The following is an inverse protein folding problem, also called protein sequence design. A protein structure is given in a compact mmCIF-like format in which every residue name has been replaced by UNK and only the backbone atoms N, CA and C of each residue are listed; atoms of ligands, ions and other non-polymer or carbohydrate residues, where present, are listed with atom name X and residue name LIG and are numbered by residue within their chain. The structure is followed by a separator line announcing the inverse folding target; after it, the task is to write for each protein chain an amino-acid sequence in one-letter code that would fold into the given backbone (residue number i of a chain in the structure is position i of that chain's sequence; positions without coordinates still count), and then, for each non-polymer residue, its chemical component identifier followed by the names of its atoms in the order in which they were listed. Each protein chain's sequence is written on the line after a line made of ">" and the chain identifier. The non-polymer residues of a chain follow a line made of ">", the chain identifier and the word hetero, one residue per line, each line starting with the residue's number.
data_IF_131178353601
#
_entry.id   IF_131178353601
#
_cell.length_a   1.000
_cell.length_b   1.000
_cell.length_c   1.000
_cell.angle_alpha   90.00
_cell.angle_beta   90.00
_cell.angle_gamma   90.00
#
_symmetry.space_group_name_H-M   'P 1'
#
loop_
_entity.id
_entity.type
_entity.pdbx_description
1 polymer ?
#
# COMPACT_ATOMS: atom_id res chain seq x y z
N UNK A 1 4.86 -30.70 18.87
CA UNK A 1 5.09 -29.72 19.62
C UNK A 1 5.77 -28.56 18.66
N UNK A 2 4.65 -27.84 18.35
CA UNK A 2 4.96 -26.68 17.10
C UNK A 2 5.43 -25.14 17.92
N UNK A 3 6.99 -24.66 17.52
CA UNK A 3 7.50 -23.80 18.39
C UNK A 3 7.12 -22.55 17.84
N UNK A 4 6.55 -21.68 17.43
CA UNK A 4 6.05 -20.48 16.70
C UNK A 4 7.09 -19.76 17.46
N UNK A 5 8.50 -19.62 16.91
CA UNK A 5 9.26 -18.53 17.05
C UNK A 5 8.69 -17.03 16.06
N UNK A 6 7.45 -16.24 16.60
CA UNK A 6 7.08 -15.27 16.12
C UNK A 6 8.47 -14.21 16.43
N UNK A 7 9.43 -14.38 14.98
CA UNK A 7 10.24 -13.74 14.92
C UNK A 7 9.96 -11.95 15.09
N UNK A 8 10.14 -11.24 15.92
CA UNK A 8 9.48 -9.70 16.21
C UNK A 8 10.87 -8.88 15.21
N UNK A 9 10.18 -8.48 14.04
CA UNK A 9 10.69 -8.03 12.73
C UNK A 9 11.57 -6.63 14.16
N UNK A 10 12.86 -6.22 13.58
CA UNK A 10 13.45 -5.29 14.34
C UNK A 10 12.92 -4.30 13.94
N UNK A 11 11.74 -3.57 14.90
CA UNK A 11 11.33 -2.02 14.83
C UNK A 11 12.96 -1.34 14.84
N UNK A 12 12.15 0.04 13.96
CA UNK A 12 13.36 0.77 14.64
C UNK A 12 12.97 1.81 15.71
N UNK A 13 14.18 1.70 16.55
CA UNK A 13 14.41 2.47 18.05
C UNK A 13 14.04 3.96 18.37
N UNK A 14 12.68 4.97 18.14
CA UNK A 14 12.24 6.12 17.86
C UNK A 14 13.06 7.19 19.48
N UNK A 15 13.09 5.92 20.43
CA UNK A 15 14.39 7.48 21.52
C UNK A 15 15.59 7.06 20.89
N UNK A 16 16.00 6.02 20.38
CA UNK A 16 17.73 6.31 19.71
C UNK A 16 17.48 7.13 18.62
N UNK A 17 16.66 7.71 17.76
CA UNK A 17 16.06 8.11 16.76
C UNK A 17 16.19 9.82 17.26
N UNK A 18 15.29 10.04 17.88
CA UNK A 18 14.92 11.19 18.80
C UNK A 18 16.12 11.71 19.39
N UNK A 19 17.18 10.81 20.17
CA UNK A 19 18.07 11.29 20.43
C UNK A 19 19.34 12.05 19.87
N UNK A 20 19.33 11.34 18.13
CA UNK A 20 20.02 11.55 17.22
C UNK A 20 19.92 12.99 16.31
N UNK A 21 18.94 13.05 16.25
CA UNK A 21 17.70 14.00 16.15
C UNK A 21 18.08 15.37 16.99
N UNK A 22 17.96 15.09 17.97
CA UNK A 22 18.44 16.40 18.89
C UNK A 22 19.58 16.83 19.06
N UNK A 23 20.36 15.60 18.96
CA UNK A 23 22.26 16.33 18.65
C UNK A 23 22.33 16.72 17.10
N UNK A 24 22.27 16.31 16.76
CA UNK A 24 22.16 16.66 15.10
C UNK A 24 21.75 18.44 14.78
N UNK A 25 20.82 18.74 15.53
CA UNK A 25 20.07 19.94 15.37
C UNK A 25 21.07 21.08 16.52
N UNK A 26 21.33 20.41 17.75
CA UNK A 26 21.92 20.95 18.49
C UNK A 26 23.30 21.82 17.92
N UNK A 27 23.53 20.46 16.96
CA UNK A 27 25.27 20.46 16.26
C UNK A 27 25.50 21.69 15.15
N UNK A 28 24.58 21.63 14.21
CA UNK A 28 24.26 22.27 13.66
C UNK A 28 23.98 24.11 13.71
N UNK A 29 24.05 24.17 14.91
CA UNK A 29 23.23 25.73 15.50
C UNK A 29 24.77 26.29 15.71
N UNK A 30 25.74 26.86 15.19
CA UNK A 30 26.56 27.91 15.51
C UNK A 30 26.48 28.32 16.93
N UNK A 31 27.98 28.27 17.96
CA UNK A 31 28.08 28.67 19.18
C UNK A 31 27.43 29.90 19.66
N UNK A 32 27.19 30.88 19.01
CA UNK A 32 27.03 32.37 19.15
C UNK A 32 25.22 32.36 19.01
N UNK A 33 24.58 31.19 18.76
CA UNK A 33 23.62 31.22 18.33
C UNK A 33 22.75 30.43 19.85
N UNK A 34 23.76 29.80 20.33
CA UNK A 34 23.39 28.80 21.83
C UNK A 34 23.48 29.64 23.31
N UNK A 35 22.43 29.24 23.52
CA UNK A 35 21.66 29.87 25.43
C UNK A 35 21.91 28.79 26.39
N UNK A 36 21.92 29.27 27.42
CA UNK A 36 22.08 27.99 28.28
C UNK A 36 20.19 28.42 28.71
N UNK A 37 20.10 27.45 28.97
CA UNK A 37 18.79 27.00 29.82
C UNK A 37 19.23 26.41 31.00
N UNK A 38 18.82 27.38 32.09
CA UNK A 38 18.85 26.74 33.53
C UNK A 38 17.96 25.61 33.78
N UNK A 39 17.97 24.93 34.86
CA UNK A 39 17.32 23.58 35.39
C UNK A 39 15.94 24.02 36.15
N UNK A 40 16.60 25.32 36.64
CA UNK A 40 15.85 26.19 37.53
C UNK A 40 16.07 27.96 37.62
N UNK A 41 15.43 28.85 37.52
CA UNK A 41 15.92 30.28 37.53
C UNK A 41 17.09 30.11 38.48
N UNK A 42 17.22 29.81 39.37
CA UNK A 42 18.57 29.85 40.47
C UNK A 42 19.49 29.32 40.36
N UNK A 43 19.11 28.36 39.41
CA UNK A 43 20.33 26.77 39.29
C UNK A 43 21.80 27.51 38.76
N UNK A 44 23.11 27.74 39.12
CA UNK A 44 24.03 27.38 38.59
C UNK A 44 24.34 26.56 37.12
N UNK A 45 23.60 25.41 37.25
CA UNK A 45 23.62 24.38 36.23
C UNK A 45 22.41 24.71 35.16
N UNK A 46 22.43 24.25 33.66
CA UNK A 46 22.35 24.56 33.09
C UNK A 46 22.56 23.83 31.47
N UNK A 47 21.30 23.87 30.81
CA UNK A 47 22.02 22.96 29.20
C UNK A 47 21.95 23.81 27.80
N UNK A 48 23.10 24.00 26.88
CA UNK A 48 23.31 24.23 26.22
C UNK A 48 22.00 24.03 25.14
N UNK A 49 21.26 25.10 24.96
CA UNK A 49 20.39 24.77 23.80
C UNK A 49 20.09 25.91 22.77
N UNK A 50 19.44 25.64 21.36
CA UNK A 50 19.61 27.07 20.60
C UNK A 50 18.73 27.89 20.74
N UNK A 51 18.91 29.14 20.70
CA UNK A 51 17.78 30.18 20.22
C UNK A 51 16.67 29.76 19.36
N UNK A 52 15.18 29.73 19.74
CA UNK A 52 14.05 29.35 19.08
C UNK A 52 14.45 28.96 17.60
N UNK A 53 14.82 30.40 16.63
CA UNK A 53 14.89 30.57 15.71
C UNK A 53 15.69 29.72 15.02
N UNK A 54 17.31 29.45 15.48
CA UNK A 54 18.14 29.15 15.25
C UNK A 54 18.33 27.72 15.39
N UNK A 55 17.68 26.92 16.71
CA UNK A 55 17.18 25.87 16.47
C UNK A 55 16.33 25.34 15.17
N UNK A 56 14.81 26.05 15.26
CA UNK A 56 13.90 25.75 14.24
C UNK A 56 15.06 25.77 12.53
N UNK A 57 15.83 26.60 11.99
CA UNK A 57 16.21 26.89 11.43
C UNK A 57 17.30 25.39 10.84
N UNK A 58 17.86 24.85 12.05
CA UNK A 58 18.88 23.55 12.25
C UNK A 58 17.99 22.25 11.78
N UNK A 59 16.69 22.27 12.60
CA UNK A 59 15.77 21.47 12.56
C UNK A 59 15.49 20.77 11.20
N UNK A 60 15.43 22.05 10.46
CA UNK A 60 14.19 22.08 8.72
C UNK A 60 15.52 21.65 7.80
N UNK A 61 16.99 22.00 7.93
CA UNK A 61 18.52 21.70 7.63
C UNK A 61 18.17 20.14 8.38
N UNK A 62 18.61 19.67 9.37
CA UNK A 62 18.50 18.43 9.22
C UNK A 62 17.15 17.33 8.96
N UNK A 63 15.97 18.05 8.82
CA UNK A 63 15.09 17.29 8.47
C UNK A 63 14.75 17.14 6.59
N UNK A 64 15.55 18.11 6.11
CA UNK A 64 15.83 18.31 4.67
C UNK A 64 17.02 17.01 4.09
N UNK A 65 17.74 16.58 4.81
CA UNK A 65 19.05 15.75 4.99
C UNK A 65 18.52 14.29 4.78
N UNK A 66 17.69 14.39 6.02
CA UNK A 66 17.27 13.11 5.96
C UNK A 66 16.45 12.38 5.38
N UNK A 67 15.53 14.02 4.98
CA UNK A 67 14.57 12.98 3.31
C UNK A 67 15.61 13.05 2.07
N UNK A 68 16.64 13.64 1.98
CA UNK A 68 17.09 13.45 0.96
C UNK A 68 17.76 11.81 0.87
N UNK A 69 19.06 11.51 2.08
CA UNK A 69 18.98 9.96 2.76
C UNK A 69 17.78 9.00 2.48
N UNK A 70 16.79 9.43 2.78
CA UNK A 70 15.53 8.51 2.61
C UNK A 70 15.49 8.25 0.99
N UNK A 71 15.55 9.15 -0.06
CA UNK A 71 15.51 9.01 -1.25
C UNK A 71 16.44 8.66 -1.89
N UNK A 72 17.54 8.73 -1.25
CA UNK A 72 19.07 7.86 -1.71
C UNK A 72 18.80 6.47 -1.65
N UNK A 73 17.84 6.18 -0.36
CA UNK A 73 17.77 4.87 0.15
C UNK A 73 16.45 4.10 -1.05
N UNK A 74 15.57 4.67 -1.25
CA UNK A 74 14.36 4.64 -2.26
C UNK A 74 15.04 4.42 -3.22
N UNK A 75 16.01 5.08 -3.68
CA UNK A 75 16.83 4.85 -5.27
C UNK A 75 17.66 3.31 -5.27
N UNK A 76 18.01 3.17 -4.05
CA UNK A 76 18.92 2.31 -3.62
C UNK A 76 18.11 0.58 -3.94
N UNK A 77 16.82 0.92 -3.39
CA UNK A 77 15.60 -0.29 -3.13
C UNK A 77 15.13 -0.04 -4.83
N UNK A 78 14.99 0.19 -5.62
CA UNK A 78 14.48 0.63 -7.08
C UNK A 78 15.37 -0.23 -8.04
N UNK A 79 16.63 0.05 -7.83
CA UNK A 79 17.87 -0.39 -8.18
C UNK A 79 17.91 -2.06 -7.85
N UNK A 80 17.51 -1.74 -6.41
CA UNK A 80 17.76 -3.67 -6.51
C UNK A 80 16.56 -4.61 -6.84
N UNK A 81 15.28 -3.57 -7.16
CA UNK A 81 14.44 -4.31 -8.08
C UNK A 81 12.95 -3.82 -7.44
N UNK A 82 12.77 -3.37 -5.71
CA UNK A 82 11.82 -3.36 -5.10
C UNK A 82 10.75 -2.27 -5.96
N UNK A 83 9.61 -2.62 -5.99
CA UNK A 83 8.62 -1.76 -6.79
C UNK A 83 7.84 -0.17 -5.94
N UNK A 84 7.26 0.55 -6.84
CA UNK A 84 7.26 1.66 -6.28
C UNK A 84 6.00 1.51 -5.27
N UNK A 85 5.45 0.52 -5.40
CA UNK A 85 4.50 -0.07 -4.06
C UNK A 85 4.82 -0.18 -2.63
N UNK A 86 5.79 -1.28 -2.94
CA UNK A 86 7.26 -1.23 -1.92
C UNK A 86 7.49 -0.17 -1.02
N UNK A 87 8.47 1.21 -1.84
CA UNK A 87 8.27 1.58 -1.40
C UNK A 87 7.58 2.53 -0.98
N UNK A 88 6.27 3.28 -1.45
CA UNK A 88 5.80 3.89 -1.12
C UNK A 88 4.57 3.53 0.59
N UNK A 89 5.12 2.10 0.67
CA UNK A 89 4.54 1.24 2.10
C UNK A 89 5.72 1.85 2.85
N UNK A 90 7.03 1.59 2.69
CA UNK A 90 8.58 1.65 3.26
C UNK A 90 8.38 3.60 3.77
N UNK A 91 7.62 4.21 2.66
CA UNK A 91 7.67 5.75 3.28
C UNK A 91 6.51 5.87 3.40
N UNK A 92 5.56 5.71 4.18
CA UNK A 92 4.40 5.56 5.23
C UNK A 92 3.71 6.21 4.49
N UNK A 93 3.25 6.39 2.94
CA UNK A 93 2.63 7.24 2.10
C UNK A 93 0.91 6.96 2.18
N UNK A 94 0.16 7.30 2.64
CA UNK A 94 -1.59 7.24 2.85
C UNK A 94 -1.75 6.96 1.72
N UNK A 95 -2.84 6.13 1.58
CA UNK A 95 -3.70 6.33 0.36
C UNK A 95 -4.76 7.44 0.65
N UNK A 96 -4.87 8.29 -0.51
CA UNK A 96 -5.83 9.59 -0.78
C UNK A 96 -6.61 9.68 -2.03
N UNK A 97 -7.99 9.76 -2.64
CA UNK A 97 -8.19 10.21 -3.57
C UNK A 97 -7.51 10.98 -4.56
N UNK A 98 -6.78 11.31 -4.28
CA UNK A 98 -6.27 12.74 -4.92
C UNK A 98 -4.78 11.99 -5.63
N UNK A 99 -4.13 11.00 -5.32
CA UNK A 99 -3.19 10.28 -6.02
C UNK A 99 -3.19 8.63 -5.36
N UNK A 100 -2.62 8.00 -6.39
CA UNK A 100 -2.04 6.82 -6.63
C UNK A 100 -1.01 6.56 -5.48
N UNK A 101 -0.31 6.08 -4.50
CA UNK A 101 0.66 5.65 -3.82
C UNK A 101 2.06 5.36 -4.60
N UNK A 102 2.19 4.42 -5.21
CA UNK A 102 2.96 4.47 -5.93
C UNK A 102 3.54 5.46 -6.96
N UNK A 103 2.63 6.26 -7.11
CA UNK A 103 2.89 7.98 -7.86
C UNK A 103 3.47 8.51 -7.12
N UNK A 104 2.56 8.88 -6.13
CA UNK A 104 3.22 9.54 -5.16
C UNK A 104 4.51 9.25 -4.58
N UNK A 105 4.84 8.21 -4.57
CA UNK A 105 6.46 7.64 -3.80
C UNK A 105 7.18 8.36 -5.20
N UNK A 106 7.10 8.13 -6.19
CA UNK A 106 7.82 8.04 -7.43
C UNK A 106 7.93 9.50 -7.07
N UNK A 107 6.98 10.92 -7.29
CA UNK A 107 7.03 11.79 -7.41
C UNK A 107 7.92 12.73 -6.13
N UNK A 108 7.94 12.16 -4.85
CA UNK A 108 8.77 12.41 -3.97
C UNK A 108 10.12 12.42 -4.09
N UNK A 109 10.48 11.45 -4.19
CA UNK A 109 11.91 11.23 -4.96
C UNK A 109 12.40 11.56 -6.71
N UNK A 110 11.28 11.73 -7.16
CA UNK A 110 11.94 12.25 -8.41
C UNK A 110 12.29 14.12 -7.91
N UNK A 111 11.44 14.70 -7.34
CA UNK A 111 11.48 15.89 -6.81
C UNK A 111 10.50 16.60 -7.73
N UNK A 112 10.27 18.09 -7.11
CA UNK A 112 10.02 19.15 -8.07
C UNK A 112 10.48 19.12 -9.61
N UNK A 113 9.26 18.86 -10.82
CA UNK A 113 9.50 19.24 -12.11
C UNK A 113 10.33 20.63 -12.04
N UNK A 114 11.53 20.20 -13.13
CA UNK A 114 12.30 21.37 -13.55
C UNK A 114 11.84 22.40 -14.24
N UNK A 115 11.90 23.29 -14.20
CA UNK A 115 11.65 24.86 -14.70
C UNK A 115 11.62 24.81 -15.99
N UNK A 116 12.68 23.51 -17.08
CA UNK A 116 12.67 23.61 -18.36
C UNK A 116 12.64 22.52 -18.52
N UNK A 117 11.69 21.54 -18.25
CA UNK A 117 10.93 20.28 -18.57
C UNK A 117 9.86 19.51 -17.93
N UNK A 118 8.69 18.84 -18.86
CA UNK A 118 7.52 18.12 -17.76
C UNK A 118 7.90 17.18 -17.38
N UNK A 119 8.70 16.37 -17.76
CA UNK A 119 9.26 15.41 -17.05
C UNK A 119 10.36 15.25 -15.62
N UNK A 120 9.33 14.00 -14.72
CA UNK A 120 10.28 14.06 -13.79
C UNK A 120 10.71 12.47 -14.43
N UNK A 121 11.88 12.26 -13.73
CA UNK A 121 12.59 11.28 -13.77
C UNK A 121 13.79 10.70 -12.24
N UNK A 122 13.94 9.47 -12.23
CA UNK A 122 15.02 8.82 -11.34
C UNK A 122 15.84 8.73 -12.01
N UNK A 123 17.31 8.56 -11.43
CA UNK A 123 18.69 7.41 -11.36
C UNK A 123 19.51 7.04 -10.53
N UNK A 124 19.24 5.59 -10.70
CA UNK A 124 19.83 4.54 -9.90
C UNK A 124 20.57 3.68 -11.07
N UNK A 125 21.42 2.81 -10.17
CA UNK A 125 21.95 1.61 -10.95
C UNK A 125 21.61 -0.02 -10.28
N UNK A 126 21.12 0.06 -11.65
CA UNK A 126 20.74 -1.73 -11.77
C UNK A 126 21.05 -2.30 -10.89
N UNK A 127 21.35 -3.07 -9.52
CA UNK A 127 21.91 -3.13 -8.68
C UNK A 127 21.28 -5.05 -8.43
N UNK A 128 21.91 -5.03 -7.49
CA UNK A 128 21.56 -6.46 -6.88
C UNK A 128 21.55 -7.91 -7.32
N UNK A 129 21.54 -8.90 -7.05
CA UNK A 129 21.86 -10.33 -7.78
C UNK A 129 21.55 -10.20 -9.46
N UNK A 130 20.30 -10.10 -9.44
CA UNK A 130 19.98 -9.92 -10.92
C UNK A 130 19.93 -8.74 -11.78
N UNK A 131 20.19 -7.27 -11.05
CA UNK A 131 20.50 -6.42 -11.99
C UNK A 131 21.71 -6.45 -13.04
N UNK A 132 21.80 -5.88 -13.93
CA UNK A 132 22.72 -5.46 -14.81
C UNK A 132 23.80 -4.57 -14.61
N UNK A 133 23.97 -3.82 -14.01
CA UNK A 133 25.08 -2.75 -12.69
C UNK A 133 24.68 -1.45 -14.30
N UNK A 134 23.61 -1.28 -14.75
CA UNK A 134 23.86 -0.05 -15.75
C UNK A 134 22.94 0.80 -14.93
N UNK A 135 23.29 2.45 -15.37
CA UNK A 135 22.55 3.15 -15.80
C UNK A 135 21.33 3.57 -15.61
N UNK A 136 19.95 3.31 -14.53
CA UNK A 136 18.67 3.55 -15.01
C UNK A 136 18.07 4.72 -14.99
N UNK A 137 17.23 5.04 -16.28
CA UNK A 137 16.17 6.25 -16.30
C UNK A 137 15.20 5.83 -16.23
N UNK A 138 14.33 6.45 -14.75
CA UNK A 138 12.74 5.70 -14.61
C UNK A 138 11.90 6.49 -14.65
N UNK A 139 10.80 6.69 -15.72
CA UNK A 139 9.90 8.20 -15.46
C UNK A 139 9.03 7.96 -14.20
N UNK A 140 8.98 6.91 -13.88
CA UNK A 140 7.54 6.42 -12.79
C UNK A 140 6.70 5.83 -13.29
N UNK A 141 6.11 4.92 -12.04
CA UNK A 141 4.87 4.25 -12.58
C UNK A 141 3.35 4.99 -13.02
N UNK A 142 3.91 5.36 -14.38
CA UNK A 142 2.73 6.19 -15.34
C UNK A 142 2.19 5.19 -16.35
N UNK A 143 3.10 4.43 -16.95
CA UNK A 143 3.05 3.72 -18.18
C UNK A 143 2.29 2.08 -17.46
N UNK A 144 1.73 1.76 -18.58
CA UNK A 144 1.18 0.38 -18.18
C UNK A 144 2.39 -0.77 -18.32
N UNK A 145 2.82 -0.46 -19.04
CA UNK A 145 4.41 -1.83 -18.81
C UNK A 145 5.54 -1.47 -18.50
N UNK A 146 6.20 -2.27 -17.47
CA UNK A 146 7.39 -2.33 -16.81
C UNK A 146 8.28 -1.08 -17.85
N UNK A 147 8.72 -2.12 -18.91
CA UNK A 147 9.81 -1.46 -20.25
C UNK A 147 9.46 -0.44 -20.37
N UNK A 148 8.29 0.31 -20.58
CA UNK A 148 8.17 1.85 -20.98
C UNK A 148 8.37 2.63 -20.21
N UNK A 149 8.65 2.82 -18.75
CA UNK A 149 8.52 3.61 -17.22
C UNK A 149 10.21 3.41 -17.22
N UNK A 150 11.38 2.58 -18.03
CA UNK A 150 12.27 2.51 -17.37
C UNK A 150 13.45 2.54 -18.51
N UNK A 151 14.51 2.95 -18.88
CA UNK A 151 15.60 2.69 -19.79
C UNK A 151 16.97 2.72 -19.43
N UNK A 152 17.73 1.98 -20.22
CA UNK A 152 19.51 1.94 -19.82
C UNK A 152 19.46 0.82 -19.40
N UNK A 153 18.55 -0.48 -19.50
CA UNK A 153 19.14 -1.86 -19.43
C UNK A 153 19.75 -2.11 -20.29
N UNK A 154 20.69 -3.21 -19.99
CA UNK A 154 21.49 -4.41 -20.93
C UNK A 154 20.33 -5.11 -21.37
N UNK A 155 20.63 -5.80 -22.18
CA UNK A 155 20.24 -6.64 -23.10
C UNK A 155 20.37 -7.85 -22.13
N UNK A 156 18.85 -8.43 -22.13
CA UNK A 156 19.02 -9.86 -20.98
C UNK A 156 18.94 -9.42 -19.51
N UNK A 157 18.59 -8.33 -19.26
CA UNK A 157 18.53 -7.86 -17.79
C UNK A 157 17.30 -8.71 -17.06
N UNK A 158 17.89 -9.47 -15.93
CA UNK A 158 17.33 -10.25 -15.16
C UNK A 158 15.93 -9.71 -14.31
N UNK A 159 16.45 -8.27 -13.99
CA UNK A 159 16.02 -7.64 -13.14
C UNK A 159 14.55 -6.99 -13.91
N UNK A 160 14.87 -6.53 -14.84
CA UNK A 160 13.59 -5.73 -15.75
C UNK A 160 12.42 -7.19 -16.22
N UNK A 161 13.27 -8.17 -16.74
CA UNK A 161 12.68 -9.63 -17.02
C UNK A 161 11.64 -10.32 -15.92
N UNK A 162 12.36 -9.89 -14.77
CA UNK A 162 11.15 -10.29 -13.78
C UNK A 162 10.26 -9.36 -13.42
N UNK A 163 10.28 -8.14 -13.69
CA UNK A 163 8.97 -6.86 -13.67
C UNK A 163 8.10 -7.19 -14.70
N UNK A 164 8.72 -7.39 -15.63
CA UNK A 164 8.02 -7.73 -16.69
C UNK A 164 7.29 -9.31 -16.61
N UNK A 165 7.59 -10.11 -16.84
CA UNK A 165 7.10 -11.33 -16.25
C UNK A 165 6.31 -11.03 -14.49
N UNK A 166 6.37 -10.50 -13.31
CA UNK A 166 5.05 -10.16 -12.77
C UNK A 166 4.11 -9.31 -13.27
N UNK A 167 4.32 -8.44 -14.19
CA UNK A 167 3.46 -7.89 -14.87
C UNK A 167 2.73 -8.54 -15.60
N UNK A 168 3.14 -9.66 -16.14
CA UNK A 168 2.25 -10.21 -17.38
C UNK A 168 1.50 -11.44 -16.07
N UNK A 169 1.77 -11.83 -15.28
CA UNK A 169 1.28 -12.70 -14.01
C UNK A 169 0.17 -11.97 -13.86
N UNK A 170 0.19 -10.55 -13.47
CA UNK A 170 -1.23 -9.81 -12.93
C UNK A 170 -1.91 -10.10 -13.96
N UNK A 171 -1.24 -9.25 -15.08
CA UNK A 171 -2.68 -9.21 -16.20
C UNK A 171 -3.41 -10.41 -16.28
N UNK A 172 -2.90 -11.73 -16.67
CA UNK A 172 -3.32 -13.39 -17.00
C UNK A 172 -4.07 -12.98 -15.62
N UNK A 173 -3.67 -13.28 -14.42
CA UNK A 173 -5.04 -12.86 -13.54
C UNK A 173 -5.76 -12.47 -13.41
N UNK A 174 -5.70 -11.08 -13.87
CA UNK A 174 -7.07 -10.23 -14.30
C UNK A 174 -7.73 -9.89 -15.62
N UNK A 175 -7.46 -10.83 -16.60
CA UNK A 175 -7.73 -11.67 -17.30
C UNK A 175 -8.51 -12.57 -17.47
N UNK A 176 -8.30 -13.46 -16.10
CA UNK A 176 -8.60 -14.66 -15.95
C UNK A 176 -9.82 -14.59 -15.24
N UNK A 177 -9.31 -13.59 -13.91
CA UNK A 177 -11.10 -13.55 -12.88
C UNK A 177 -11.87 -12.68 -13.83
N UNK A 178 -11.65 -11.80 -15.00
CA UNK A 178 -12.88 -11.25 -15.99
C UNK A 178 -13.68 -12.62 -16.40
N UNK A 179 -12.85 -13.19 -17.32
CA UNK A 179 -13.33 -14.36 -17.49
C UNK A 179 -14.45 -15.35 -17.20
N UNK A 180 -13.44 -15.52 -15.27
CA UNK A 180 -14.45 -16.36 -14.79
C UNK A 180 -15.46 -15.42 -14.31
N UNK A 181 -15.32 -14.16 -14.40
CA UNK A 181 -17.05 -13.35 -13.91
C UNK A 181 -17.90 -13.26 -15.03
N UNK A 182 -17.42 -13.01 -16.62
CA UNK A 182 -18.51 -13.12 -17.30
C UNK A 182 -18.77 -14.51 -18.02
N UNK A 183 -18.00 -15.55 -17.71
CA UNK A 183 -18.80 -17.39 -17.74
C UNK A 183 -19.66 -17.41 -16.71
N UNK A 184 -19.39 -16.63 -15.24
CA UNK A 184 -20.81 -17.31 -14.23
C UNK A 184 -21.50 -16.40 -13.50
N UNK A 185 -21.59 -14.92 -14.39
CA UNK A 185 -22.74 -13.62 -14.80
C UNK A 185 -24.17 -14.58 -14.94
N UNK A 186 -24.08 -15.25 -16.34
CA UNK A 186 -25.37 -15.97 -16.98
C UNK A 186 -25.88 -16.98 -15.95
N UNK A 187 -25.09 -17.94 -15.22
CA UNK A 187 -25.69 -18.91 -14.17
C UNK A 187 -26.56 -18.08 -12.86
N UNK A 188 -25.77 -16.69 -12.86
CA UNK A 188 -26.81 -16.30 -11.63
C UNK A 188 -28.19 -15.64 -12.12
N UNK A 189 -29.11 -16.64 -11.98
CA UNK A 189 -30.71 -16.61 -12.73
C UNK A 189 -31.70 -16.04 -11.43
N UNK A 190 -31.04 -15.89 -10.36
CA UNK A 190 -32.29 -15.39 -9.57
C UNK A 190 -32.11 -14.02 -9.11
N UNK A 191 -33.08 -13.47 -8.57
CA UNK A 191 -32.91 -11.76 -8.54
C UNK A 191 -31.92 -11.57 -7.67
N UNK A 192 -32.22 -12.33 -6.43
CA UNK A 192 -31.13 -11.68 -5.16
C UNK A 192 -30.09 -12.03 -5.61
N UNK A 193 -29.56 -13.16 -6.31
CA UNK A 193 -28.28 -13.49 -6.68
C UNK A 193 -27.71 -11.92 -7.41
N UNK A 194 -28.45 -11.67 -8.47
CA UNK A 194 -27.81 -10.46 -9.78
C UNK A 194 -27.71 -9.49 -8.72
N UNK A 195 -28.78 -9.21 -7.94
CA UNK A 195 -28.72 -8.33 -6.56
C UNK A 195 -27.55 -8.26 -6.03
N UNK A 196 -27.00 -9.56 -5.14
CA UNK A 196 -25.75 -9.49 -4.55
C UNK A 196 -24.72 -9.06 -4.79
N UNK A 197 -24.51 -9.60 -6.60
CA UNK A 197 -23.30 -9.35 -6.89
C UNK A 197 -23.11 -7.96 -7.26
N UNK A 198 -24.22 -6.91 -7.68
CA UNK A 198 -23.97 -5.85 -7.65
C UNK A 198 -23.44 -4.98 -6.37
N UNK A 199 -24.08 -5.42 -4.94
CA UNK A 199 -23.60 -5.02 -3.81
C UNK A 199 -22.37 -5.63 -3.76
N UNK A 200 -21.93 -6.62 -4.17
CA UNK A 200 -20.54 -6.99 -3.93
C UNK A 200 -19.59 -6.15 -4.69
N UNK A 201 -19.48 -5.48 -6.03
CA UNK A 201 -19.45 -5.15 -7.07
C UNK A 201 -18.81 -3.44 -6.06
N UNK A 202 -19.97 -3.03 -5.86
CA UNK A 202 -20.23 -2.10 -5.07
C UNK A 202 -19.05 -1.59 -3.79
N UNK A 203 -19.40 -2.47 -2.86
CA UNK A 203 -18.49 -2.69 -1.66
C UNK A 203 -17.03 -2.94 -2.11
N UNK A 204 -16.48 -3.72 -3.09
CA UNK A 204 -15.01 -3.52 -3.78
C UNK A 204 -14.53 -2.35 -4.15
N UNK A 205 -15.50 -1.76 -4.50
CA UNK A 205 -15.36 -0.24 -5.50
C UNK A 205 -15.12 1.10 -4.38
N UNK A 206 -16.15 0.86 -3.68
CA UNK A 206 -16.13 2.13 -2.42
C UNK A 206 -16.07 1.96 -1.57
N UNK A 207 -15.15 0.84 -0.90
CA UNK A 207 -14.41 0.19 0.18
C UNK A 207 -15.60 0.28 1.17
N UNK A 208 -16.55 -1.11 1.26
CA UNK A 208 -16.97 -1.81 2.86
C UNK A 208 -18.35 -0.93 2.93
N UNK A 209 -19.21 -0.32 2.31
CA UNK A 209 -20.19 0.11 3.54
C UNK A 209 -21.28 -0.08 2.93
N UNK A 210 -21.64 -1.14 4.06
CA UNK A 210 -23.27 -1.69 4.26
C UNK A 210 -24.21 -1.06 4.98
N UNK A 211 -24.49 0.08 4.86
CA UNK A 211 -25.32 1.15 5.53
C UNK A 211 -26.75 1.03 4.61
N UNK A 212 -27.64 0.98 5.00
CA UNK A 212 -28.66 0.80 4.96
C UNK A 212 -29.34 0.16 4.48
N UNK A 213 -28.49 -1.32 4.00
CA UNK A 213 -29.15 -2.71 3.77
C UNK A 213 -29.86 -3.86 5.04
N UNK A 214 -30.95 -4.28 4.29
CA UNK A 214 -31.23 -5.23 4.91
C UNK A 214 -30.27 -6.55 5.66
N UNK A 215 -30.64 -7.32 6.87
CA UNK A 215 -29.68 -7.87 7.12
C UNK A 215 -28.87 -8.91 6.04
N UNK A 216 -30.50 -9.74 5.24
CA UNK A 216 -29.80 -10.72 4.35
C UNK A 216 -28.80 -10.27 2.72
N UNK A 217 -29.26 -8.85 2.90
CA UNK A 217 -28.05 -8.33 1.47
C UNK A 217 -26.86 -8.35 2.56
N UNK A 218 -26.76 -7.81 3.78
CA UNK A 218 -25.48 -7.41 4.32
C UNK A 218 -24.80 -9.02 4.44
N UNK A 219 -25.48 -10.32 5.00
CA UNK A 219 -24.63 -11.84 5.32
C UNK A 219 -24.60 -12.14 3.51
N UNK A 220 -25.23 -11.95 2.70
CA UNK A 220 -24.49 -12.34 1.45
C UNK A 220 -23.26 -11.70 1.17
N UNK A 221 -23.21 -10.37 0.96
CA UNK A 221 -22.37 -9.62 0.52
C UNK A 221 -21.39 -10.39 1.31
N UNK A 222 -20.94 -10.14 2.84
CA UNK A 222 -20.22 -10.82 3.38
C UNK A 222 -19.76 -12.57 3.64
N UNK A 223 -20.62 -12.95 3.16
CA UNK A 223 -20.51 -14.37 2.69
C UNK A 223 -19.73 -14.88 0.86
N UNK A 224 -20.09 -13.57 0.40
CA UNK A 224 -19.43 -13.73 -1.07
C UNK A 224 -17.78 -12.94 -0.51
N UNK A 225 -18.01 -12.39 -0.14
CA UNK A 225 -16.17 -11.86 0.19
C UNK A 225 -15.87 -12.27 1.31
N UNK A 226 -16.13 -13.57 2.13
CA UNK A 226 -15.63 -14.17 3.12
C UNK A 226 -14.99 -13.42 4.09
N UNK A 227 -16.08 -12.46 4.52
CA UNK A 227 -15.82 -11.79 5.40
C UNK A 227 -16.36 -11.96 6.94
N UNK A 228 -15.87 -13.04 7.55
CA UNK A 228 -16.24 -13.37 8.69
C UNK A 228 -16.28 -12.15 10.07
N UNK A 229 -15.42 -11.18 9.87
CA UNK A 229 -15.61 -10.06 10.94
C UNK A 229 -16.78 -9.07 11.17
N UNK A 230 -17.64 -9.23 9.44
CA UNK A 230 -18.85 -8.25 9.19
C UNK A 230 -19.69 -9.74 9.69
N UNK A 231 -19.86 -10.47 9.24
CA UNK A 231 -20.48 -12.22 9.99
C UNK A 231 -21.24 -11.53 11.46
N UNK A 232 -19.59 -11.83 11.84
CA UNK A 232 -20.11 -12.05 13.37
C UNK A 232 -20.38 -10.33 14.23
N UNK A 233 -20.12 -8.93 13.50
CA UNK A 233 -20.81 -8.19 13.57
C UNK A 233 -22.28 -7.96 13.34
N UNK A 234 -22.95 -8.97 12.66
CA UNK A 234 -24.10 -8.55 12.55
C UNK A 234 -25.31 -9.62 13.08
N UNK A 235 -24.42 -10.67 14.18
CA UNK A 235 -24.86 -11.64 15.22
C UNK A 235 -24.71 -13.10 14.68
N UNK A 236 -24.11 -13.57 13.33
CA UNK A 236 -23.94 -14.68 13.29
C UNK A 236 -22.45 -15.57 13.47
N UNK A 237 -22.99 -16.60 14.09
CA UNK A 237 -21.27 -17.60 14.30
C UNK A 237 -20.80 -18.22 13.66
N UNK A 238 -21.55 -18.27 12.23
CA UNK A 238 -20.69 -18.78 10.90
C UNK A 238 -21.56 -18.89 9.46
N UNK A 239 -20.91 -19.32 8.75
CA UNK A 239 -21.09 -19.12 7.15
C UNK A 239 -22.10 -19.62 7.39
N UNK A 240 -22.40 -21.05 7.60
CA UNK A 240 -24.00 -22.21 7.13
C UNK A 240 -24.69 -21.76 7.82
N UNK A 241 -24.53 -20.58 9.02
CA UNK A 241 -25.83 -20.17 9.73
C UNK A 241 -26.44 -18.86 8.91
N UNK A 242 -25.52 -18.29 8.57
CA UNK A 242 -25.64 -16.67 7.64
C UNK A 242 -26.37 -17.61 6.31
N UNK A 243 -25.75 -18.26 5.97
CA UNK A 243 -25.81 -19.01 4.65
C UNK A 243 -27.77 -19.68 4.73
N UNK A 244 -28.30 -20.46 5.99
CA UNK A 244 -29.35 -20.90 5.92
C UNK A 244 -30.45 -19.93 6.17
N UNK A 245 -30.14 -18.41 6.47
CA UNK A 245 -30.90 -17.50 7.06
C UNK A 245 -31.64 -16.77 5.88
N UNK A 246 -30.29 -16.97 4.97
CA UNK A 246 -30.65 -16.54 3.65
C UNK A 246 -31.53 -16.64 2.93
N UNK A 247 -31.24 -18.43 2.98
CA UNK A 247 -32.23 -19.62 2.48
C UNK A 247 -33.49 -19.43 2.62
N UNK A 248 -33.67 -19.52 3.86
CA UNK A 248 -34.94 -19.37 4.79
C UNK A 248 -35.95 -18.25 4.12
N UNK A 249 -35.34 -16.83 3.88
CA UNK A 249 -35.65 -16.03 3.31
C UNK A 249 -36.19 -15.45 1.94
N UNK A 250 -35.53 -16.71 0.95
CA UNK A 250 -35.92 -16.32 -0.28
C UNK A 250 -36.91 -17.00 -0.67
N UNK A 251 -38.17 -16.60 -1.68
CA UNK A 251 -39.17 -17.07 -2.25
C UNK A 251 -39.16 -18.17 -2.95
N UNK A 252 -38.18 -18.48 -3.90
CA UNK A 252 -37.71 -19.78 -4.43
C UNK A 252 -36.15 -19.54 -4.14
N UNK A 253 -35.83 -20.27 -2.68
CA UNK A 253 -34.81 -20.93 -2.59
C UNK A 253 -33.91 -22.14 -3.29
N UNK A 254 -32.30 -21.64 -4.13
CA UNK A 254 -31.87 -22.63 -5.22
C UNK A 254 -31.92 -24.24 -4.23
N UNK A 255 -32.06 -24.82 -5.29
CA UNK A 255 -31.66 -26.40 -5.07
C UNK A 255 -30.18 -26.82 -3.81
N UNK A 256 -29.19 -26.63 -4.52
CA UNK A 256 -28.11 -26.27 -3.99
C UNK A 256 -27.44 -24.71 -3.29
N UNK A 257 -27.68 -24.43 -2.25
CA UNK A 257 -27.30 -23.33 -1.15
C UNK A 257 -25.97 -22.82 -1.85
N UNK A 258 -25.20 -23.98 -1.70
CA UNK A 258 -23.44 -24.16 -1.79
C UNK A 258 -23.39 -23.68 -3.29
N UNK A 259 -23.52 -24.47 -4.33
CA UNK A 259 -23.27 -24.43 -5.30
C UNK A 259 -24.02 -22.68 -6.11
N UNK A 260 -25.19 -22.23 -5.41
CA UNK A 260 -25.52 -20.94 -5.92
C UNK A 260 -24.55 -19.96 -4.92
N UNK A 261 -24.03 -20.03 -4.09
CA UNK A 261 -23.10 -19.22 -3.34
C UNK A 261 -21.48 -18.97 -4.19
N UNK A 262 -21.29 -20.34 -4.69
CA UNK A 262 -19.98 -20.00 -5.15
C UNK A 262 -20.54 -19.91 -6.99
N UNK A 263 -21.31 -19.83 -7.02
CA UNK A 263 -21.71 -19.19 -8.74
C UNK A 263 -21.75 -17.39 -8.23
N UNK A 264 -22.17 -17.37 -7.29
CA UNK A 264 -22.67 -15.89 -7.10
C UNK A 264 -21.47 -15.04 -6.79
N UNK A 265 -20.14 -15.39 -5.99
CA UNK A 265 -18.90 -15.84 -5.63
C UNK A 265 -18.19 -15.29 -7.30
N UNK A 266 -17.72 -16.42 -8.10
CA UNK A 266 -17.62 -16.26 -9.10
C UNK A 266 -17.58 -15.08 -9.94
N UNK A 267 -18.92 -15.19 -10.28
CA UNK A 267 -19.86 -13.99 -11.22
C UNK A 267 -19.39 -12.42 -10.57
N UNK A 268 -19.19 -12.20 -8.70
CA UNK A 268 -18.88 -10.64 -8.28
C UNK A 268 -17.74 -10.48 -8.15
N UNK A 269 -16.69 -11.44 -8.25
CA UNK A 269 -15.27 -11.87 -7.45
C UNK A 269 -14.36 -12.01 -8.78
N UNK A 270 -14.89 -12.65 -9.57
CA UNK A 270 -13.72 -13.86 -10.65
C UNK A 270 -13.22 -15.11 -9.95
N UNK A 271 -13.52 -15.10 -8.76
CA UNK A 271 -12.32 -16.01 -7.91
C UNK A 271 -13.60 -17.70 -7.89
N UNK A 272 -12.96 -18.35 -8.40
CA UNK A 272 -13.46 -19.62 -8.17
C UNK A 272 -13.12 -20.11 -6.62
N UNK A 273 -14.46 -21.24 -6.54
CA UNK A 273 -13.63 -21.96 -5.16
C UNK A 273 -13.27 -23.10 -4.69
#
# INVERSE_FOLDING_TARGET
>A
MSTNSSTTEPTVDMIAVRQLVDRAVKAAVPAHQMTTRKIRPESDYGFPEPQPLAGLQAALAVTRLAQNQAYAFAKGLRGEGSSWDEIADLLEIEWSADYVQRERAFELVAGPVSSYGYDRYVFFTCGGSRGCGQRITDRGPFNGYPSDNEDGHAEGCRRLAAEVEAYQRAQDELEHRERVMEEALPLVTDSFGKETVQRVRYVQSHGGRYRGWSTSETLAVALVLRDNQQLEAVGYASPQEALRRIMSGMSTPPRDPAEWLATVRAAATGLQD
#
